data_IF_632772128330
#
_entry.id   IF_632772128330
#
_cell.length_a   1.000
_cell.length_b   1.000
_cell.length_c   1.000
_cell.angle_alpha   90.00
_cell.angle_beta   90.00
_cell.angle_gamma   90.00
#
_symmetry.space_group_name_H-M   'P 1'
#
loop_
_entity.id
_entity.type
_entity.pdbx_description
1 polymer ?
#
# COMPACT_ATOMS: atom_id res chain seq x y z
N UNK A 1 -15.32 -8.59 -22.77
CA UNK A 1 -14.16 -8.87 -22.63
C UNK A 1 -13.35 -9.98 -22.77
N UNK A 2 -12.16 -10.25 -23.80
CA UNK A 2 -11.80 -11.03 -24.19
C UNK A 2 -10.70 -11.72 -23.29
N UNK A 3 -10.99 -13.05 -22.79
CA UNK A 3 -10.39 -14.57 -22.58
C UNK A 3 -9.05 -14.36 -22.26
N UNK A 4 -8.43 -14.06 -23.56
CA UNK A 4 -6.62 -13.87 -23.89
C UNK A 4 -6.47 -12.80 -23.53
N UNK A 5 -6.60 -11.67 -22.96
CA UNK A 5 -6.11 -10.93 -22.30
C UNK A 5 -5.45 -11.01 -20.64
N UNK A 6 -6.32 -11.79 -20.01
CA UNK A 6 -5.88 -12.52 -18.96
C UNK A 6 -4.93 -13.19 -18.75
N UNK A 7 -4.86 -14.17 -20.17
CA UNK A 7 -4.56 -15.41 -20.10
C UNK A 7 -2.46 -14.75 -20.37
N UNK A 8 -2.49 -13.53 -21.13
CA UNK A 8 -1.22 -12.75 -21.50
C UNK A 8 -0.55 -11.63 -19.76
N UNK A 9 -1.53 -11.36 -19.23
CA UNK A 9 -1.81 -10.58 -17.68
C UNK A 9 -0.85 -11.68 -17.02
N UNK A 10 -1.31 -13.10 -16.99
CA UNK A 10 -1.10 -14.09 -16.07
C UNK A 10 0.61 -14.44 -16.26
N UNK A 11 1.16 -14.75 -18.12
CA UNK A 11 1.88 -14.96 -18.50
C UNK A 11 3.27 -14.06 -18.08
N UNK A 12 3.15 -12.84 -17.85
CA UNK A 12 4.08 -11.50 -18.00
C UNK A 12 3.84 -11.83 -16.00
N UNK A 13 3.24 -11.75 -15.35
CA UNK A 13 3.27 -12.26 -14.09
C UNK A 13 4.15 -13.61 -13.77
N UNK A 14 3.75 -14.78 -14.14
CA UNK A 14 4.64 -15.59 -13.99
C UNK A 14 6.60 -16.00 -13.99
N UNK A 15 6.82 -15.08 -15.40
CA UNK A 15 8.31 -14.41 -15.58
C UNK A 15 8.47 -13.51 -14.96
N UNK A 16 7.78 -12.86 -13.89
CA UNK A 16 8.55 -12.36 -12.54
C UNK A 16 8.74 -13.08 -11.28
N UNK A 17 7.26 -13.99 -11.58
CA UNK A 17 7.95 -15.04 -9.86
C UNK A 17 8.62 -15.61 -10.15
N UNK A 18 9.70 -16.04 -11.33
CA UNK A 18 10.44 -17.16 -11.42
C UNK A 18 12.28 -16.42 -11.05
N UNK A 19 11.99 -15.16 -11.60
CA UNK A 19 13.26 -14.34 -11.52
C UNK A 19 13.63 -13.17 -10.52
N UNK A 20 13.09 -12.95 -9.81
CA UNK A 20 12.74 -11.97 -8.67
C UNK A 20 13.76 -12.72 -7.26
N UNK A 21 14.45 -12.63 -6.85
CA UNK A 21 15.80 -12.93 -6.17
C UNK A 21 16.45 -12.19 -5.42
N UNK A 22 15.72 -10.79 -6.04
CA UNK A 22 16.50 -9.12 -5.01
C UNK A 22 15.28 -8.72 -4.77
N UNK A 23 15.04 -7.57 -3.68
CA UNK A 23 14.32 -6.87 -3.19
C UNK A 23 14.87 -5.69 -4.22
N UNK A 24 13.96 -4.74 -5.08
CA UNK A 24 14.48 -3.64 -5.66
C UNK A 24 14.96 -2.90 -5.05
N UNK A 25 15.77 -2.09 -5.19
CA UNK A 25 16.41 -0.72 -4.04
C UNK A 25 14.78 0.13 -3.85
N UNK A 26 14.02 0.13 -5.01
CA UNK A 26 12.75 0.90 -4.31
C UNK A 26 12.05 -0.25 -3.23
N UNK A 27 11.92 -1.29 -3.12
CA UNK A 27 11.09 -2.07 -2.10
C UNK A 27 12.20 -1.81 -0.75
N UNK A 28 13.04 -1.85 -0.72
CA UNK A 28 14.55 -1.27 0.04
C UNK A 28 14.02 -0.12 1.06
N UNK A 29 14.15 0.83 -0.21
CA UNK A 29 13.66 2.11 0.12
C UNK A 29 12.29 2.61 0.85
N UNK A 30 11.47 1.74 0.53
CA UNK A 30 9.64 1.79 1.12
C UNK A 30 9.72 1.60 2.78
N UNK A 31 10.10 0.43 3.10
CA UNK A 31 10.72 0.14 3.94
C UNK A 31 11.06 0.89 5.15
N UNK A 32 12.74 1.28 4.47
CA UNK A 32 12.75 2.19 5.12
C UNK A 32 12.22 3.66 5.29
N UNK A 33 11.81 4.13 4.29
CA UNK A 33 11.02 5.24 4.20
C UNK A 33 9.50 4.94 5.48
N UNK A 34 9.12 3.67 5.33
CA UNK A 34 8.00 3.61 6.42
C UNK A 34 8.25 3.64 8.02
N UNK A 35 9.53 2.92 8.03
CA UNK A 35 10.31 2.87 9.47
C UNK A 35 10.39 3.90 10.18
N UNK A 36 11.13 5.00 9.33
CA UNK A 36 11.74 6.08 9.95
C UNK A 36 10.76 7.19 9.75
N UNK A 37 9.79 6.88 9.20
CA UNK A 37 8.41 7.95 9.16
C UNK A 37 8.32 9.25 8.38
N UNK A 38 9.32 8.84 7.34
CA UNK A 38 9.74 9.61 6.34
C UNK A 38 8.94 10.51 5.82
N UNK A 39 7.39 10.53 5.68
CA UNK A 39 6.83 11.63 5.57
C UNK A 39 6.41 12.11 6.64
N UNK A 40 6.33 13.48 6.34
CA UNK A 40 5.68 14.75 7.69
C UNK A 40 4.38 14.83 7.11
N UNK A 41 3.28 14.40 8.31
CA UNK A 41 1.79 14.47 8.31
C UNK A 41 1.82 15.92 8.39
N UNK A 42 0.19 16.56 7.88
CA UNK A 42 -0.16 18.01 7.96
C UNK A 42 -0.27 17.91 9.88
N UNK A 43 -0.34 17.55 10.52
CA UNK A 43 -0.07 17.69 12.03
C UNK A 43 1.22 18.05 12.71
N UNK A 44 1.91 17.76 11.80
CA UNK A 44 3.79 17.84 12.02
C UNK A 44 3.91 19.36 11.33
N UNK A 45 3.46 19.39 10.12
CA UNK A 45 3.90 20.44 9.09
C UNK A 45 3.49 22.06 9.79
N UNK A 46 2.28 21.47 10.13
CA UNK A 46 1.44 23.12 11.14
C UNK A 46 1.79 23.33 12.04
N UNK A 47 2.85 22.38 12.90
CA UNK A 47 3.84 22.73 14.12
C UNK A 47 5.21 23.50 13.58
N UNK A 48 5.95 23.42 12.12
CA UNK A 48 6.58 23.90 11.63
C UNK A 48 6.21 25.03 10.77
N UNK A 49 5.46 25.61 10.30
CA UNK A 49 5.13 26.37 9.76
C UNK A 49 3.50 27.19 9.76
N UNK A 50 3.66 28.19 10.50
CA UNK A 50 2.14 28.42 10.73
C UNK A 50 0.81 28.91 9.91
N UNK A 51 1.11 28.60 8.48
CA UNK A 51 0.50 29.16 7.22
C UNK A 51 -0.30 27.70 7.05
N UNK A 52 0.15 26.56 7.37
CA UNK A 52 -0.03 25.41 7.25
C UNK A 52 -1.97 24.41 7.59
N UNK A 53 -2.05 23.87 7.34
CA UNK A 53 -3.14 23.58 8.29
C UNK A 53 -3.02 22.01 8.82
N UNK A 54 -3.33 22.03 9.94
CA UNK A 54 -3.32 20.65 10.69
C UNK A 54 -3.86 19.56 9.60
N UNK A 55 -5.08 20.17 8.97
CA UNK A 55 -6.09 18.84 8.46
C UNK A 55 -5.21 18.01 7.52
N UNK A 56 -6.28 16.71 8.02
CA UNK A 56 -5.62 15.74 7.15
C UNK A 56 -6.03 15.74 5.27
N UNK A 57 -5.02 15.92 4.34
CA UNK A 57 -5.22 15.98 2.66
C UNK A 57 -6.39 15.52 2.30
N UNK A 58 -7.05 14.25 3.31
CA UNK A 58 -7.70 13.00 2.28
C UNK A 58 -9.01 13.57 2.67
N UNK A 59 -9.59 13.24 3.76
CA UNK A 59 -10.41 13.55 4.57
C UNK A 59 -11.15 15.05 4.98
N UNK A 60 -9.84 15.95 5.24
CA UNK A 60 -10.60 17.48 5.46
C UNK A 60 -10.71 17.24 7.35
N UNK A 61 -10.86 16.55 7.48
CA UNK A 61 -12.11 16.46 8.92
C UNK A 61 -11.52 17.05 10.42
N UNK A 62 -10.57 15.83 10.05
CA UNK A 62 -9.08 15.66 11.63
C UNK A 62 -8.48 16.42 11.28
N UNK A 63 -6.98 16.18 12.57
CA UNK A 63 -5.95 16.42 12.20
C UNK A 63 -5.06 15.44 11.50
N UNK A 64 -4.27 15.67 10.47
CA UNK A 64 -3.45 14.38 9.82
C UNK A 64 -2.48 13.79 10.60
N UNK A 65 -2.84 12.91 11.22
CA UNK A 65 -2.00 12.46 11.93
C UNK A 65 -0.92 11.38 10.89
N UNK A 66 0.03 10.55 10.88
CA UNK A 66 0.74 9.74 10.33
C UNK A 66 -0.11 8.29 10.08
N UNK A 67 -0.69 7.63 11.63
CA UNK A 67 -1.34 6.71 11.53
C UNK A 67 -3.00 7.25 11.20
N UNK A 68 -3.42 8.47 11.42
CA UNK A 68 -4.76 8.85 10.86
C UNK A 68 -4.53 8.46 8.62
N UNK A 69 -3.70 9.24 8.33
CA UNK A 69 -3.28 9.28 6.82
C UNK A 69 -3.29 8.18 6.30
N UNK A 70 -2.06 7.29 7.15
CA UNK A 70 -2.12 5.78 6.35
C UNK A 70 -2.92 4.44 6.74
N UNK A 71 -3.64 4.88 7.73
CA UNK A 71 -4.77 4.11 8.27
C UNK A 71 -6.52 4.22 8.22
N UNK A 72 -6.18 5.03 9.64
CA UNK A 72 -8.01 5.44 9.77
C UNK A 72 -8.56 6.66 9.53
N UNK A 73 -8.00 6.92 8.35
CA UNK A 73 -8.71 7.86 7.31
C UNK A 73 -9.91 7.21 6.61
N UNK A 74 -10.99 7.84 6.00
CA UNK A 74 -12.03 6.90 5.36
C UNK A 74 -11.85 6.81 4.31
N UNK A 75 -10.67 7.51 3.53
CA UNK A 75 -10.26 7.43 2.39
C UNK A 75 -8.75 6.55 2.47
N UNK A 76 -8.41 6.42 3.06
CA UNK A 76 -7.58 5.11 3.68
C UNK A 76 -7.96 4.25 3.69
N UNK A 77 -8.81 3.55 4.28
CA UNK A 77 -9.50 2.57 4.60
C UNK A 77 -10.24 2.36 3.55
N UNK A 78 -10.58 2.81 2.69
CA UNK A 78 -11.35 2.73 1.09
C UNK A 78 -10.12 1.64 0.83
N UNK A 79 -8.84 2.17 0.36
CA UNK A 79 -7.77 1.91 -0.32
C UNK A 79 -7.30 0.29 0.21
N UNK A 80 -6.95 0.38 1.24
CA UNK A 80 -6.26 -1.00 2.09
C UNK A 80 -7.87 -1.73 2.02
N UNK A 81 -9.12 -1.40 1.55
CA UNK A 81 -10.38 -2.67 1.95
C UNK A 81 -10.42 -2.94 0.46
N UNK A 82 -9.61 -2.44 -0.58
CA UNK A 82 -9.62 -3.11 -2.10
C UNK A 82 -8.47 -3.85 -1.96
N UNK A 83 -7.28 -3.11 -1.57
CA UNK A 83 -6.31 -4.21 -1.49
C UNK A 83 -6.36 -5.50 -0.98
N UNK A 84 -7.23 -5.19 0.71
CA UNK A 84 -7.83 -6.61 0.83
C UNK A 84 -8.12 -7.60 0.74
N UNK A 85 -9.71 -6.78 -0.08
CA UNK A 85 -10.56 -7.45 -1.08
C UNK A 85 -9.15 -8.53 -2.07
N UNK A 86 -8.82 -7.81 -3.16
CA UNK A 86 -8.13 -8.39 -3.80
C UNK A 86 -7.12 -9.43 -3.51
N UNK A 87 -6.24 -9.16 -2.33
CA UNK A 87 -5.88 -10.19 -1.91
C UNK A 87 -6.32 -11.69 -1.08
N UNK A 88 -7.46 -11.22 -0.80
CA UNK A 88 -8.42 -12.54 -0.54
C UNK A 88 -8.31 -13.50 -1.49
N UNK A 89 -9.46 -12.37 -2.19
CA UNK A 89 -9.69 -13.26 -3.47
C UNK A 89 -8.53 -13.58 -4.51
N UNK A 90 -7.21 -13.24 -4.67
CA UNK A 90 -6.64 -13.70 -5.28
C UNK A 90 -5.39 -15.32 -4.69
N UNK A 91 -5.66 -15.30 -3.20
CA UNK A 91 -5.55 -16.44 -2.47
C UNK A 91 -5.95 -17.48 -1.54
N UNK A 92 -7.14 -16.96 -2.04
CA UNK A 92 -8.40 -17.55 -1.65
C UNK A 92 -8.53 -18.35 -0.12
N UNK A 93 -8.01 -17.25 0.55
CA UNK A 93 -7.95 -16.99 1.95
C UNK A 93 -8.18 -16.32 2.78
N UNK A 94 -8.53 -16.34 3.99
CA UNK A 94 -9.33 -15.20 4.99
C UNK A 94 -7.81 -14.50 5.31
N UNK A 95 -7.59 -13.09 5.15
CA UNK A 95 -6.46 -12.51 5.50
C UNK A 95 -6.97 -11.47 6.69
N UNK A 96 -6.27 -10.93 7.58
CA UNK A 96 -7.04 -10.04 8.83
C UNK A 96 -6.56 -8.94 8.14
N UNK A 97 -7.53 -8.28 8.77
CA UNK A 97 -7.71 -6.51 7.58
C UNK A 97 -6.82 -5.65 9.32
N UNK A 98 -5.22 -5.92 9.33
CA UNK A 98 -5.13 -5.81 10.94
C UNK A 98 -3.36 -4.40 10.04
N UNK A 99 -3.14 -3.57 10.46
CA UNK A 99 -2.23 -2.54 10.10
C UNK A 99 -0.83 -3.13 10.39
N UNK A 100 -0.86 -4.07 11.23
CA UNK A 100 0.81 -4.90 11.30
C UNK A 100 0.69 -5.47 9.74
N UNK A 101 -0.02 -6.16 9.42
CA UNK A 101 -0.12 -6.90 8.19
C UNK A 101 -0.17 -5.63 7.26
N UNK A 102 -0.73 -4.78 6.79
CA UNK A 102 -0.47 -4.00 5.50
C UNK A 102 0.25 -2.91 5.75
N UNK A 103 0.82 -2.37 6.92
CA UNK A 103 1.26 -1.21 6.62
C UNK A 103 2.91 -1.43 6.99
N UNK A 104 2.89 -2.85 8.07
CA UNK A 104 4.27 -3.18 8.24
C UNK A 104 4.93 -4.90 7.73
N UNK A 105 4.10 -5.26 7.24
CA UNK A 105 4.03 -6.60 6.39
C UNK A 105 4.54 -7.73 7.82
N UNK A 106 3.74 -7.64 8.49
CA UNK A 106 4.15 -8.58 9.46
C UNK A 106 2.96 -9.89 9.26
N UNK A 107 3.54 -10.83 8.53
CA UNK A 107 2.58 -12.12 8.46
C UNK A 107 2.53 -13.20 9.26
N UNK A 108 1.47 -13.59 9.58
CA UNK A 108 1.38 -14.80 10.49
C UNK A 108 2.02 -15.67 9.43
N UNK A 109 2.62 -16.52 10.84
CA UNK A 109 3.57 -18.24 10.35
C UNK A 109 2.98 -19.09 9.31
N UNK A 110 1.96 -18.49 9.88
CA UNK A 110 0.78 -20.32 9.78
C UNK A 110 0.56 -19.99 7.92
N UNK A 111 0.69 -18.95 6.97
CA UNK A 111 0.96 -18.65 6.06
C UNK A 111 2.34 -19.60 5.01
N UNK A 112 1.77 -20.33 3.80
CA UNK A 112 2.98 -20.62 2.84
C UNK A 112 4.19 -19.74 2.89
N UNK A 113 5.19 -20.26 2.69
CA UNK A 113 6.38 -19.52 1.99
C UNK A 113 6.51 -18.56 0.62
N UNK A 114 5.85 -19.26 -0.53
CA UNK A 114 5.19 -18.25 -1.52
C UNK A 114 3.96 -17.68 -1.05
N UNK A 115 3.16 -18.07 -0.46
CA UNK A 115 2.08 -17.13 -0.10
C UNK A 115 2.46 -15.98 0.83
N UNK A 116 3.49 -16.23 1.84
CA UNK A 116 4.10 -15.37 2.27
C UNK A 116 5.03 -14.11 1.63
N UNK A 117 5.61 -14.72 0.07
CA UNK A 117 6.06 -13.62 -0.68
C UNK A 117 4.90 -13.31 -1.76
N UNK A 118 4.05 -13.38 -2.16
CA UNK A 118 2.83 -12.75 -3.02
C UNK A 118 2.43 -11.93 -2.00
N UNK A 119 1.80 -12.03 -0.71
CA UNK A 119 1.55 -11.31 0.27
C UNK A 119 2.15 -10.28 0.32
N UNK A 120 3.28 -9.91 0.98
CA UNK A 120 4.89 -9.12 1.24
C UNK A 120 4.86 -7.98 -0.69
N UNK A 121 5.17 -9.17 -1.24
CA UNK A 121 4.92 -7.68 -2.74
C UNK A 121 4.10 -6.90 -2.73
N UNK A 122 2.68 -7.17 -3.08
CA UNK A 122 1.47 -6.68 -3.45
C UNK A 122 1.89 -5.48 -1.94
N UNK A 123 1.88 -6.02 -1.49
CA UNK A 123 1.44 -4.76 -0.39
C UNK A 123 2.64 -3.85 -0.01
N UNK A 124 3.72 -4.34 -0.72
CA UNK A 124 4.43 -3.29 -1.06
C UNK A 124 4.30 -2.08 -2.19
N UNK A 125 4.00 -2.87 -3.16
CA UNK A 125 3.63 -2.22 -3.90
C UNK A 125 2.40 -1.27 -4.13
N UNK A 126 1.14 -1.68 -3.24
CA UNK A 126 0.52 -1.10 -2.42
C UNK A 126 0.95 0.20 -1.52
N UNK A 127 1.79 -0.05 -0.61
CA UNK A 127 2.44 1.01 0.16
C UNK A 127 2.89 1.82 -0.89
N UNK A 128 3.94 1.60 -1.69
CA UNK A 128 4.71 2.43 -2.86
C UNK A 128 3.31 3.45 -3.09
N UNK A 129 2.84 2.95 -4.27
CA UNK A 129 1.46 3.34 -4.67
C UNK A 129 0.94 4.87 -3.93
N UNK A 130 0.57 4.28 -2.61
CA UNK A 130 -0.07 4.89 -1.64
C UNK A 130 0.70 6.37 -1.64
N UNK A 131 2.25 6.42 -0.89
CA UNK A 131 3.06 6.94 -0.49
C UNK A 131 3.30 8.08 -1.66
N UNK A 132 3.13 7.40 -2.96
CA UNK A 132 3.66 8.71 -4.24
C UNK A 132 1.78 9.18 -4.27
N UNK A 133 1.36 9.03 -3.71
CA UNK A 133 -0.18 9.84 -3.68
C UNK A 133 -0.41 10.33 -2.49
N UNK A 134 0.76 10.60 -1.33
CA UNK A 134 0.85 10.51 0.06
C UNK A 134 0.10 12.14 0.11
N UNK A 135 0.80 13.16 -0.61
CA UNK A 135 -0.43 14.65 -0.85
C UNK A 135 -1.50 14.81 -1.43
N UNK A 136 -1.25 13.85 -2.19
CA UNK A 136 -2.73 14.19 -3.00
C UNK A 136 -4.03 13.47 -2.41
N UNK A 137 -5.07 14.82 -2.66
CA UNK A 137 -6.72 14.19 -2.07
C UNK A 137 -7.04 12.83 -2.68
N UNK A 138 -6.76 12.79 -3.78
CA UNK A 138 -7.25 11.74 -4.45
C UNK A 138 -6.14 10.47 -4.41
N UNK A 139 -6.71 9.33 -4.11
CA UNK A 139 -5.79 8.39 -4.19
C UNK A 139 -5.96 7.70 -5.57
N UNK A 140 -4.65 7.73 -5.94
CA UNK A 140 -4.75 7.16 -7.26
C UNK A 140 -6.05 5.39 -7.45
N UNK A 141 -6.70 5.50 -7.91
CA UNK A 141 -7.76 4.23 -8.50
C UNK A 141 -6.99 3.21 -9.66
N UNK A 142 -6.10 2.74 -9.28
CA UNK A 142 -6.19 1.19 -10.28
C UNK A 142 -5.73 1.48 -12.01
N UNK A 143 -5.48 2.78 -12.54
CA UNK A 143 -4.61 3.37 -13.79
C UNK A 143 -3.38 3.82 -13.72
N UNK A 144 -3.15 3.90 -12.40
CA UNK A 144 -1.08 4.39 -12.80
C UNK A 144 -0.71 3.18 -12.52
N UNK A 145 -0.25 1.97 -12.27
CA UNK A 145 0.39 0.78 -11.36
C UNK A 145 1.01 0.34 -12.43
N UNK A 146 0.71 0.92 -13.67
CA UNK A 146 0.88 0.43 -15.29
C UNK A 146 1.65 1.35 -15.85
N UNK A 147 2.82 2.25 -15.16
CA UNK A 147 3.66 2.70 -16.42
C UNK A 147 4.89 3.08 -15.43
#
# INVERSE_FOLDING_TARGET
MNHKTEVLQFTSLTFAFKNFQRPTTAYKENLYKMFYIWHFPPSRLAKMFKDKSEKCWKCHQIPGSYYHMWWTCLDAKKYWTKIHTWLEKMTKQHIDFKPELFLLGIIPETFSKELKYLIVNVLTAARIVFAKNWKNEKIPMQEEVIR
#
